data_IF_484063693583
#
_entry.id   IF_484063693583
#
_cell.length_a   1.000
_cell.length_b   1.000
_cell.length_c   1.000
_cell.angle_alpha   90.00
_cell.angle_beta   90.00
_cell.angle_gamma   90.00
#
_symmetry.space_group_name_H-M   'P 1'
#
loop_
_entity.id
_entity.type
_entity.pdbx_description
1 polymer ?
#
# COMPACT_ATOMS: atom_id res chain seq x y z
N UNK A 1 26.21 18.21 -8.13
CA UNK A 1 26.18 16.81 -7.08
C UNK A 1 24.72 16.13 -7.32
N UNK A 2 24.63 15.49 -8.27
CA UNK A 2 23.51 14.55 -8.73
C UNK A 2 23.62 12.79 -8.29
N UNK A 3 23.43 12.78 -7.00
CA UNK A 3 23.66 10.80 -6.64
C UNK A 3 22.38 11.22 -6.32
N UNK A 4 21.73 10.62 -6.63
CA UNK A 4 20.15 9.77 -5.96
C UNK A 4 19.10 9.18 -6.67
N UNK A 5 18.92 10.45 -7.75
CA UNK A 5 17.19 9.71 -8.51
C UNK A 5 17.40 8.31 -9.43
N UNK A 6 19.08 8.12 -9.64
CA UNK A 6 19.12 6.71 -10.29
C UNK A 6 19.02 5.22 -9.09
N UNK A 7 19.07 5.60 -8.27
CA UNK A 7 19.15 4.28 -6.67
C UNK A 7 17.59 4.24 -6.22
N UNK A 8 16.86 5.68 -6.44
CA UNK A 8 15.20 5.02 -5.96
C UNK A 8 14.76 4.36 -7.09
N UNK A 9 15.02 4.63 -8.53
CA UNK A 9 14.37 3.78 -9.72
C UNK A 9 14.74 1.97 -9.57
N UNK A 10 15.42 2.14 -9.06
CA UNK A 10 16.20 0.58 -9.23
C UNK A 10 15.50 -0.37 -7.91
N UNK A 11 15.11 0.65 -7.03
CA UNK A 11 14.47 -0.39 -6.03
C UNK A 11 13.01 -0.46 -6.34
N UNK A 12 12.11 0.05 -7.55
CA UNK A 12 11.00 -0.06 -8.02
C UNK A 12 11.17 -1.50 -8.90
N UNK A 13 12.50 -1.54 -9.39
CA UNK A 13 12.51 -2.25 -10.66
C UNK A 13 12.73 -3.93 -9.82
N UNK A 14 13.13 -4.03 -8.74
CA UNK A 14 13.50 -5.30 -8.15
C UNK A 14 12.05 -6.12 -7.58
N UNK A 15 11.05 -5.46 -7.92
CA UNK A 15 9.63 -6.25 -7.00
C UNK A 15 8.90 -6.45 -8.78
N UNK A 16 9.32 -6.17 -9.95
CA UNK A 16 9.32 -6.53 -11.30
C UNK A 16 9.32 -7.31 -11.23
N UNK A 17 10.37 -7.92 -10.71
CA UNK A 17 11.53 -9.17 -10.88
C UNK A 17 11.70 -10.68 -9.63
N UNK A 18 10.31 -10.12 -9.14
CA UNK A 18 10.19 -11.48 -7.87
C UNK A 18 9.19 -12.18 -8.43
N UNK A 19 8.86 -12.00 -9.75
CA UNK A 19 7.24 -12.89 -10.63
C UNK A 19 8.46 -14.58 -11.12
N UNK A 20 9.85 -14.67 -10.19
CA UNK A 20 9.84 -15.85 -11.08
C UNK A 20 10.54 -16.79 -9.66
N UNK A 21 9.32 -18.15 -9.86
CA UNK A 21 9.45 -19.02 -8.67
C UNK A 21 8.95 -18.80 -7.14
N UNK A 22 8.02 -18.61 -6.70
CA UNK A 22 7.34 -18.45 -5.74
C UNK A 22 5.93 -17.93 -5.11
N UNK A 23 5.74 -16.93 -6.33
CA UNK A 23 4.69 -15.57 -5.79
C UNK A 23 3.17 -16.59 -6.16
N UNK A 24 2.67 -16.45 -5.19
CA UNK A 24 1.21 -17.04 -5.47
C UNK A 24 0.76 -16.15 -6.38
N UNK A 25 -0.27 -16.46 -7.45
CA UNK A 25 -0.73 -15.79 -8.47
C UNK A 25 -1.97 -14.72 -8.40
N UNK A 26 -2.55 -14.88 -6.98
CA UNK A 26 -3.23 -13.57 -6.59
C UNK A 26 -2.65 -12.49 -5.69
N UNK A 27 -1.46 -12.88 -5.33
CA UNK A 27 -0.69 -11.87 -4.71
C UNK A 27 -0.13 -10.95 -5.96
N UNK A 28 0.60 -11.64 -6.98
CA UNK A 28 1.21 -10.91 -7.52
C UNK A 28 0.05 -10.22 -8.58
N UNK A 29 -1.39 -10.52 -8.64
CA UNK A 29 -2.43 -10.19 -8.63
C UNK A 29 -2.60 -8.86 -8.43
N UNK A 30 -2.40 -8.36 -7.14
CA UNK A 30 -2.58 -7.57 -6.08
C UNK A 30 -2.08 -6.70 -5.88
N UNK A 31 0.13 -6.96 -5.89
CA UNK A 31 0.67 -6.87 -5.90
C UNK A 31 0.90 -5.19 -7.36
N UNK A 32 0.61 -6.00 -8.28
CA UNK A 32 0.38 -5.19 -9.76
C UNK A 32 -0.48 -4.24 -9.71
N UNK A 33 -1.99 -4.26 -9.17
CA UNK A 33 -2.67 -3.26 -8.63
C UNK A 33 -2.04 -2.67 -8.07
N UNK A 34 -1.70 -2.99 -7.14
CA UNK A 34 -1.54 -2.05 -5.92
C UNK A 34 -0.86 -0.66 -6.72
N UNK A 35 0.25 -1.18 -6.96
CA UNK A 35 1.99 -0.32 -7.32
C UNK A 35 1.34 0.26 -8.57
N UNK A 36 0.27 -0.21 -9.30
CA UNK A 36 -0.27 0.52 -10.59
C UNK A 36 -0.17 2.26 -10.39
N UNK A 37 -0.10 2.67 -12.07
CA UNK A 37 -0.20 4.14 -12.08
C UNK A 37 -1.04 4.75 -10.57
N UNK A 38 -1.62 4.56 -10.45
CA UNK A 38 -3.23 5.41 -9.85
C UNK A 38 -2.24 5.50 -8.44
N UNK A 39 -1.41 4.83 -7.27
CA UNK A 39 -0.87 4.98 -6.34
C UNK A 39 0.70 5.77 -7.07
N UNK A 40 0.99 5.62 -7.73
CA UNK A 40 2.64 6.79 -7.82
C UNK A 40 1.80 7.93 -8.51
N UNK A 41 0.73 8.14 -9.14
CA UNK A 41 0.43 9.14 -8.93
C UNK A 41 0.21 9.99 -8.13
N UNK A 42 -1.20 9.42 -6.89
CA UNK A 42 -1.08 9.93 -6.22
C UNK A 42 0.24 10.25 -4.97
N UNK A 43 1.33 9.24 -5.02
CA UNK A 43 2.42 9.84 -4.50
C UNK A 43 2.90 11.09 -4.57
N UNK A 44 2.80 11.19 -6.49
CA UNK A 44 3.80 12.02 -7.06
C UNK A 44 2.78 13.31 -6.49
N UNK A 45 1.46 13.60 -6.52
CA UNK A 45 0.72 14.78 -6.06
C UNK A 45 1.12 14.97 -5.06
N UNK A 46 1.14 14.06 -3.80
CA UNK A 46 1.10 14.49 -2.52
C UNK A 46 2.46 15.07 -2.45
N UNK A 47 3.87 14.65 -3.02
CA UNK A 47 4.72 14.70 -2.86
C UNK A 47 4.96 16.66 -3.23
N UNK A 48 4.12 16.79 -3.91
CA UNK A 48 4.21 18.29 -4.58
C UNK A 48 3.22 19.05 -3.33
N UNK A 49 2.53 18.24 -2.33
CA UNK A 49 1.59 18.56 -1.83
C UNK A 49 2.33 19.40 -0.15
N UNK A 50 2.28 20.69 -0.19
CA UNK A 50 3.85 20.86 1.03
C UNK A 50 3.60 20.41 2.64
N UNK A 51 1.86 20.50 3.06
CA UNK A 51 1.61 19.73 4.45
C UNK A 51 1.65 18.27 4.11
N UNK A 52 1.26 17.66 3.18
CA UNK A 52 2.43 16.27 3.12
C UNK A 52 3.53 16.10 3.05
N UNK A 53 4.15 16.80 2.15
CA UNK A 53 5.38 16.49 1.95
C UNK A 53 6.26 17.13 3.50
N UNK A 54 5.54 18.27 4.12
CA UNK A 54 6.33 18.29 5.94
C UNK A 54 6.30 17.12 6.55
N UNK A 55 4.68 16.29 6.48
CA UNK A 55 5.09 15.24 6.98
C UNK A 55 5.67 13.86 6.47
N UNK A 56 5.86 14.04 5.43
CA UNK A 56 6.80 12.90 4.97
C UNK A 56 8.34 13.44 5.65
N UNK A 57 9.06 14.21 5.50
CA UNK A 57 9.88 14.77 5.92
C UNK A 57 10.45 15.04 7.48
N UNK A 58 8.89 15.13 8.15
CA UNK A 58 9.13 14.66 9.85
C UNK A 58 9.25 12.77 10.16
N UNK A 59 8.39 11.96 9.28
CA UNK A 59 8.53 11.05 9.09
C UNK A 59 9.87 10.31 9.21
N UNK A 60 10.95 10.91 8.47
CA UNK A 60 12.35 10.54 7.51
C UNK A 60 13.33 11.33 9.18
N UNK A 61 12.71 11.53 9.74
CA UNK A 61 13.57 12.55 10.91
C UNK A 61 13.16 11.59 11.78
N UNK A 62 12.53 10.70 11.99
CA UNK A 62 11.92 9.42 13.11
C UNK A 62 13.23 8.30 12.65
N UNK A 63 14.21 7.94 13.43
CA UNK A 63 15.70 7.42 13.08
C UNK A 63 14.79 5.73 12.79
N UNK A 64 13.95 4.99 13.79
CA UNK A 64 13.19 3.92 13.13
C UNK A 64 12.41 3.99 12.34
N UNK A 65 11.63 5.10 11.16
CA UNK A 65 11.08 5.44 10.00
C UNK A 65 12.04 5.67 8.93
N UNK A 66 13.41 5.89 9.11
CA UNK A 66 14.21 6.32 7.74
C UNK A 66 13.70 5.40 7.01
N UNK A 67 13.35 4.02 6.85
CA UNK A 67 13.35 2.92 5.82
C UNK A 67 12.04 2.63 5.77
N UNK A 68 10.69 3.55 6.36
CA UNK A 68 9.61 3.16 6.38
C UNK A 68 8.85 3.40 5.40
N UNK A 69 8.40 2.23 4.39
CA UNK A 69 7.79 2.33 2.76
C UNK A 69 6.26 1.88 2.65
N UNK A 70 5.27 2.56 3.99
CA UNK A 70 3.80 2.43 4.19
C UNK A 70 3.36 1.21 4.15
N UNK A 71 4.30 -0.28 3.71
CA UNK A 71 3.56 -1.59 3.57
C UNK A 71 3.99 -2.58 4.58
N UNK A 72 5.25 -1.81 6.06
CA UNK A 72 5.38 -2.32 7.01
C UNK A 72 6.28 -2.01 7.71
N UNK A 73 5.72 -1.39 9.11
CA UNK A 73 6.84 -0.49 10.03
C UNK A 73 5.99 -0.67 11.46
N UNK A 74 6.78 0.05 12.38
CA UNK A 74 6.45 0.65 13.89
C UNK A 74 5.53 1.40 13.88
N UNK A 75 4.38 1.03 14.55
CA UNK A 75 3.12 2.17 14.85
C UNK A 75 3.23 3.47 15.11
N UNK A 76 4.21 3.74 15.17
CA UNK A 76 5.21 5.25 15.36
C UNK A 76 5.11 5.84 13.63
N UNK A 77 5.60 5.17 12.86
CA UNK A 77 6.24 5.50 11.46
C UNK A 77 4.96 5.84 10.82
N UNK A 78 3.83 4.69 10.94
CA UNK A 78 2.34 5.11 10.63
C UNK A 78 1.20 6.15 10.95
N UNK A 79 1.79 6.37 12.06
CA UNK A 79 1.39 7.83 12.62
C UNK A 79 1.82 9.05 12.39
N UNK A 80 2.86 8.90 11.98
CA UNK A 80 3.93 10.07 11.67
C UNK A 80 3.74 10.66 9.98
N UNK A 81 3.43 8.84 9.14
CA UNK A 81 3.24 9.07 7.53
C UNK A 81 1.83 9.12 7.69
N UNK A 82 0.97 9.50 8.57
CA UNK A 82 -0.78 9.32 8.46
C UNK A 82 -1.04 10.86 7.23
N UNK A 83 -0.64 11.82 7.58
CA UNK A 83 -0.66 13.00 6.70
C UNK A 83 -0.31 13.13 6.06
N UNK A 84 0.49 12.15 5.28
CA UNK A 84 0.93 12.18 3.97
C UNK A 84 0.25 10.74 3.42
N UNK A 85 -0.15 9.50 3.97
CA UNK A 85 -1.67 9.06 3.67
C UNK A 85 -2.44 9.27 3.27
N UNK A 86 -2.90 10.11 4.67
CA UNK A 86 -4.31 10.88 3.96
C UNK A 86 -4.87 12.06 2.74
N UNK A 87 -3.16 12.36 2.55
CA UNK A 87 -3.22 13.12 0.91
C UNK A 87 -3.83 11.95 -0.19
N UNK A 88 -2.68 10.72 -0.08
CA UNK A 88 -2.70 9.84 -1.14
C UNK A 88 -3.94 8.80 -1.03
N UNK A 89 -4.89 8.83 0.31
CA UNK A 89 -6.21 8.91 0.46
C UNK A 89 -7.23 9.45 -0.44
N UNK A 90 -6.93 11.08 -0.14
CA UNK A 90 -7.78 11.57 -0.70
C UNK A 90 -8.05 11.64 -2.40
N UNK A 91 -6.66 11.52 -2.65
CA UNK A 91 -6.40 11.06 -4.66
C UNK A 91 -6.56 9.68 -4.60
N UNK A 92 -7.03 9.12 -3.69
CA UNK A 92 -7.36 7.86 -4.39
C UNK A 92 -8.72 7.72 -4.02
N UNK A 93 -9.89 8.69 -3.44
CA UNK A 93 -10.83 8.73 -3.30
C UNK A 93 -11.09 7.55 -2.56
N UNK A 94 -10.25 7.29 -1.17
CA UNK A 94 -10.68 6.47 -0.01
C UNK A 94 -11.14 7.60 1.00
N UNK A 95 -11.15 8.41 1.01
CA UNK A 95 -11.75 9.56 2.07
C UNK A 95 -13.05 9.81 2.17
N UNK A 96 -13.92 9.23 3.28
CA UNK A 96 -15.01 10.13 3.42
C UNK A 96 -15.16 11.35 3.37
N UNK A 97 -16.40 12.28 3.88
CA UNK A 97 -16.46 14.04 3.72
C UNK A 97 -16.07 14.30 5.33
N UNK A 98 -16.12 13.47 6.35
CA UNK A 98 -15.25 13.80 7.50
C UNK A 98 -13.73 13.41 7.37
N UNK A 99 -13.31 13.18 6.47
CA UNK A 99 -12.08 13.19 5.86
C UNK A 99 -11.40 11.81 6.85
N UNK A 100 -12.00 10.94 7.37
CA UNK A 100 -11.74 9.83 7.74
C UNK A 100 -11.62 9.05 6.58
N UNK A 101 -10.88 7.20 6.82
CA UNK A 101 -10.53 6.12 5.71
C UNK A 101 -11.74 5.80 5.25
N UNK A 102 -12.37 5.45 4.14
CA UNK A 102 -13.81 4.26 4.03
C UNK A 102 -12.96 3.28 3.71
N UNK A 103 -12.92 2.54 4.85
CA UNK A 103 -12.00 0.92 5.04
C UNK A 103 -13.25 0.08 4.16
N UNK A 104 -14.32 0.59 4.44
CA UNK A 104 -15.34 -0.48 3.31
C UNK A 104 -14.94 -0.48 1.32
N UNK A 105 -14.59 1.11 1.19
CA UNK A 105 -14.23 1.31 -0.17
C UNK A 105 -12.58 0.61 -0.32
N UNK A 106 -11.54 0.55 0.40
CA UNK A 106 -10.68 0.32 0.58
C UNK A 106 -10.42 -1.21 -0.37
N UNK A 107 -11.39 -1.75 0.86
CA UNK A 107 -11.70 -3.26 0.85
C UNK A 107 -12.11 -3.90 -0.51
N UNK A 108 -13.21 -2.96 -1.04
CA UNK A 108 -13.78 -3.49 -1.73
C UNK A 108 -13.20 -3.30 -3.28
N UNK A 109 -12.63 -2.40 -3.44
CA UNK A 109 -11.25 -2.31 -4.37
C UNK A 109 -10.73 -3.29 -4.54
N UNK A 110 -9.38 -3.80 -3.61
CA UNK A 110 -9.04 -4.74 -3.46
C UNK A 110 -9.35 -5.92 -3.62
N UNK A 111 -10.75 -6.48 -3.40
CA UNK A 111 -11.49 -7.26 -3.62
C UNK A 111 -11.62 -7.54 -4.89
N UNK A 112 -12.52 -6.40 -5.87
CA UNK A 112 -12.13 -6.43 -6.95
C UNK A 112 -10.94 -6.48 -7.90
N UNK A 113 -10.05 -6.27 -7.48
CA UNK A 113 -8.94 -6.08 -8.26
C UNK A 113 -8.13 -7.75 -8.14
N UNK A 114 -8.18 -8.46 -6.71
CA UNK A 114 -7.91 -10.01 -6.75
C UNK A 114 -9.19 -10.72 -7.44
N UNK A 115 -10.61 -10.49 -7.65
CA UNK A 115 -11.56 -11.47 -8.67
C UNK A 115 -11.52 -11.03 -9.92
N UNK A 116 -10.93 -9.52 -10.55
CA UNK A 116 -10.91 -9.65 -11.86
C UNK A 116 -9.81 -10.61 -12.57
N UNK A 117 -9.04 -11.03 -11.56
CA UNK A 117 -7.62 -12.19 -12.20
C UNK A 117 -7.84 -13.25 -12.07
N UNK A 118 -8.46 -14.25 -13.25
CA UNK A 118 -8.64 -15.61 -12.73
C UNK A 118 -7.87 -16.17 -11.97
N UNK A 119 -6.37 -16.27 -11.66
CA UNK A 119 -5.45 -16.88 -10.73
C UNK A 119 -5.67 -16.46 -9.22
N UNK A 120 -6.74 -15.74 -9.24
CA UNK A 120 -7.41 -15.61 -7.62
C UNK A 120 -8.73 -15.73 -7.34
N UNK A 121 -9.02 -17.02 -6.45
CA UNK A 121 -10.46 -17.08 -6.06
C UNK A 121 -10.80 -16.05 -5.02
N UNK A 122 -12.03 -15.43 -5.02
CA UNK A 122 -12.48 -15.01 -3.82
C UNK A 122 -12.45 -15.58 -2.37
N UNK A 123 -12.56 -16.96 -2.39
CA UNK A 123 -12.46 -17.69 -1.18
C UNK A 123 -11.18 -17.18 -0.76
N UNK A 124 -10.04 -17.53 -1.37
CA UNK A 124 -9.02 -16.65 -1.30
C UNK A 124 -8.51 -15.81 -0.69
N UNK A 125 -8.93 -14.62 -1.19
CA UNK A 125 -8.94 -13.15 -1.09
C UNK A 125 -10.00 -12.96 0.29
N UNK A 126 -11.20 -13.62 0.79
CA UNK A 126 -11.86 -13.71 1.79
C UNK A 126 -10.96 -14.24 3.57
N UNK A 127 -10.49 -15.71 3.12
CA UNK A 127 -9.46 -16.20 3.76
C UNK A 127 -8.13 -14.77 4.59
N UNK A 128 -7.72 -14.41 3.09
CA UNK A 128 -6.60 -13.49 3.53
C UNK A 128 -7.41 -11.94 4.12
N UNK A 129 -8.14 -11.81 4.15
CA UNK A 129 -8.63 -10.46 4.33
C UNK A 129 -9.07 -11.07 6.12
N UNK A 130 -10.19 -11.76 6.59
CA UNK A 130 -10.51 -12.37 7.65
C UNK A 130 -9.04 -12.16 8.48
N UNK A 131 -8.11 -12.95 8.27
CA UNK A 131 -6.91 -13.07 8.91
C UNK A 131 -6.41 -11.32 8.98
N UNK A 132 -6.46 -10.77 8.39
CA UNK A 132 -5.47 -9.05 8.30
C UNK A 132 -6.88 -8.21 8.97
N UNK A 133 -7.81 -8.13 9.25
CA UNK A 133 -8.97 -7.45 9.51
C UNK A 133 -9.82 -6.72 9.02
N UNK A 134 -10.59 -5.95 8.89
CA UNK A 134 -11.61 -5.14 8.25
C UNK A 134 -10.88 -3.46 8.49
N UNK A 135 -10.58 -3.04 9.68
CA UNK A 135 -10.15 -2.04 9.90
C UNK A 135 -8.81 -1.25 9.88
N UNK A 136 -8.83 -0.58 9.09
CA UNK A 136 -7.51 0.20 8.60
C UNK A 136 -7.44 1.50 9.70
N UNK A 137 -6.54 1.79 10.53
CA UNK A 137 -6.21 2.71 11.02
C UNK A 137 -5.17 3.65 10.61
N UNK A 138 -4.76 4.94 10.98
CA UNK A 138 -3.82 6.01 10.72
C UNK A 138 -3.72 5.76 9.19
N UNK A 139 -4.64 5.41 8.11
CA UNK A 139 -4.33 5.72 7.07
C UNK A 139 -3.77 4.91 6.26
N UNK A 140 -3.52 3.68 7.01
CA UNK A 140 -2.40 2.63 6.74
C UNK A 140 -2.84 1.24 6.24
N UNK A 141 -3.61 1.71 4.44
CA UNK A 141 -4.26 1.17 3.67
C UNK A 141 -3.19 0.31 2.66
N UNK A 142 -2.22 0.80 2.91
CA UNK A 142 -0.57 0.13 2.06
C UNK A 142 -0.73 -1.17 2.54
N UNK A 143 -0.63 -0.77 4.55
CA UNK A 143 0.01 -2.09 5.24
C UNK A 143 -1.14 -2.70 5.49
N UNK A 144 -2.23 -2.44 4.90
CA UNK A 144 -3.71 -3.61 4.80
C UNK A 144 -3.13 -4.53 3.61
N UNK A 145 -3.09 -3.84 2.25
CA UNK A 145 -2.81 -4.25 1.33
C UNK A 145 -1.33 -5.20 1.58
N UNK A 146 -0.97 -5.13 1.79
CA UNK A 146 0.60 -5.94 1.75
C UNK A 146 0.23 -7.45 3.24
N UNK A 147 -0.69 -6.93 4.41
CA UNK A 147 -1.25 -7.89 4.72
C UNK A 147 -1.92 -8.96 4.50
N UNK A 148 -2.52 -8.53 3.15
CA UNK A 148 -3.85 -9.16 2.50
C UNK A 148 -3.19 -9.91 1.47
N UNK A 149 -2.20 -9.54 0.90
CA UNK A 149 -0.97 -9.94 0.08
C UNK A 149 -0.13 -11.36 0.41
N UNK A 150 0.18 -11.25 2.10
CA UNK A 150 1.10 -11.71 2.23
C UNK A 150 -0.06 -13.29 2.49
N UNK A 151 -0.96 -12.92 2.93
CA UNK A 151 -2.11 -13.81 4.13
C UNK A 151 -2.58 -14.65 2.80
N UNK A 152 -2.73 -14.54 1.58
CA UNK A 152 -3.09 -15.22 0.53
C UNK A 152 -2.44 -16.39 0.20
N UNK A 153 -0.46 -16.39 0.55
CA UNK A 153 -0.22 -17.75 0.57
C UNK A 153 -0.11 -18.65 1.48
N UNK A 154 -0.94 -18.38 2.71
CA UNK A 154 -1.28 -19.10 3.73
C UNK A 154 -2.58 -20.16 3.20
N UNK A 155 -3.13 -19.62 2.29
CA UNK A 155 -4.35 -20.39 1.73
C UNK A 155 -3.79 -21.54 0.89
N UNK A 156 -4.81 -22.80 1.22
CA UNK A 156 -4.91 -24.32 1.07
C UNK A 156 -5.79 -24.74 0.08
N UNK A 157 -7.09 -24.19 0.25
CA UNK A 157 -7.88 -24.61 -0.49
C UNK A 157 -9.41 -24.64 0.33
#
# INVERSE_FOLDING_TARGET
MMKSVGLFLLLTATFAYSGVDGANACATALDGKLIGAGLNAAYTACRSDPVAFAALKATAAIPVCARYVFTVGDRKCEVAGAPFMKCVAGKLGYLKADGSIDNKKVLDQFKTWATSNPKCSVAQYNFAASKCGSTIDNYAFVAKSACIINATYQYTG
#
